data_IF_017113273617
#
_entry.id   IF_017113273617
#
_cell.length_a   1.000
_cell.length_b   1.000
_cell.length_c   1.000
_cell.angle_alpha   90.00
_cell.angle_beta   90.00
_cell.angle_gamma   90.00
#
_symmetry.space_group_name_H-M   'P 1'
#
loop_
_entity.id
_entity.type
_entity.pdbx_description
1 polymer ?
#
# COMPACT_ATOMS: atom_id res chain seq x y z
N UNK A 1 -13.93 5.23 -8.39
CA UNK A 1 -12.24 6.06 -9.01
C UNK A 1 -11.30 5.31 -8.03
N UNK A 2 -10.78 4.34 -8.62
CA UNK A 2 -9.84 3.37 -8.17
C UNK A 2 -8.84 4.54 -7.62
N UNK A 3 -7.74 4.41 -6.78
CA UNK A 3 -6.75 5.24 -5.99
C UNK A 3 -5.62 4.78 -5.51
N UNK A 4 -4.63 4.64 -6.70
CA UNK A 4 -3.46 3.68 -7.43
C UNK A 4 -2.06 4.29 -6.13
N UNK A 5 -1.48 4.06 -5.73
CA UNK A 5 -0.40 4.65 -5.05
C UNK A 5 0.89 3.77 -4.93
N UNK A 6 1.88 3.93 -5.25
CA UNK A 6 3.23 3.69 -5.17
C UNK A 6 4.30 4.51 -4.19
N UNK A 7 4.69 3.71 -2.78
CA UNK A 7 5.57 4.73 -2.04
C UNK A 7 6.38 4.05 -1.79
N UNK A 8 7.40 5.23 -0.99
CA UNK A 8 8.77 4.31 -0.40
C UNK A 8 8.47 5.08 1.06
N UNK A 9 8.63 4.15 1.98
CA UNK A 9 8.36 4.28 3.61
C UNK A 9 9.80 4.75 4.33
N UNK A 10 10.56 4.56 3.50
CA UNK A 10 12.02 4.78 3.88
C UNK A 10 13.09 3.96 5.22
N UNK A 11 11.86 2.67 5.77
CA UNK A 11 12.49 1.85 6.27
C UNK A 11 13.69 1.21 5.64
N UNK A 12 14.21 0.63 6.46
CA UNK A 12 15.55 -0.02 5.62
C UNK A 12 15.46 -1.64 5.19
N UNK A 13 14.96 -2.43 4.51
CA UNK A 13 14.90 -3.34 4.48
C UNK A 13 15.12 -3.83 2.78
N UNK A 14 16.11 -3.22 2.34
CA UNK A 14 16.71 -3.15 0.61
C UNK A 14 17.28 -1.81 1.11
N UNK A 15 18.49 -1.85 -0.35
CA UNK A 15 18.94 -0.24 -0.65
C UNK A 15 18.27 0.82 -1.22
N UNK A 16 17.07 0.25 -1.85
CA UNK A 16 16.41 1.26 -1.97
C UNK A 16 15.21 1.22 -0.98
N UNK A 17 15.15 1.24 0.33
CA UNK A 17 14.42 1.29 1.49
C UNK A 17 12.99 0.20 1.46
N UNK A 18 11.46 0.54 1.61
CA UNK A 18 10.70 -0.48 1.66
C UNK A 18 9.45 0.04 0.09
N UNK A 19 9.42 -0.46 -0.54
CA UNK A 19 8.56 0.15 -1.41
C UNK A 19 7.34 -0.69 -1.27
N UNK A 20 6.43 -0.17 -1.27
CA UNK A 20 4.75 -0.53 -1.39
C UNK A 20 3.80 0.19 -2.12
N UNK A 21 3.07 -0.64 -2.97
CA UNK A 21 2.42 -0.32 -3.58
C UNK A 21 1.04 -0.67 -3.43
N UNK A 22 -0.10 0.00 -3.52
CA UNK A 22 -1.65 0.26 -2.55
C UNK A 22 -2.84 0.43 -3.43
N UNK A 23 -3.43 -0.11 -3.62
CA UNK A 23 -4.85 -0.14 -4.77
C UNK A 23 -5.92 -0.14 -3.81
N UNK A 24 -6.60 1.26 -4.02
CA UNK A 24 -8.11 1.37 -3.14
C UNK A 24 -9.21 0.93 -3.98
N UNK A 25 -9.79 0.01 -4.14
CA UNK A 25 -11.15 -0.34 -4.36
C UNK A 25 -11.84 0.33 -4.05
N UNK A 26 -12.76 1.05 -4.68
CA UNK A 26 -14.01 2.06 -3.63
C UNK A 26 -15.27 1.37 -4.06
N UNK A 27 -15.27 0.16 -5.23
CA UNK A 27 -16.44 -0.78 -5.23
C UNK A 27 -16.52 -1.66 -4.07
N UNK A 28 -15.71 -2.27 -3.98
CA UNK A 28 -15.02 -3.12 -2.50
C UNK A 28 -15.12 -2.55 -1.49
N UNK A 29 -15.00 -1.36 -1.16
CA UNK A 29 -14.36 -0.42 -0.16
C UNK A 29 -13.12 -1.75 0.95
N UNK A 30 -11.86 -2.12 0.11
CA UNK A 30 -11.14 -2.73 0.24
C UNK A 30 -9.78 -2.09 -0.06
N UNK A 31 -8.84 -1.91 0.14
CA UNK A 31 -7.08 -1.52 -0.10
C UNK A 31 -6.76 -2.83 0.03
N UNK A 32 -5.80 -3.18 -1.34
CA UNK A 32 -5.06 -3.96 -1.28
C UNK A 32 -3.79 -3.86 -1.86
N UNK A 33 -2.39 -3.73 -0.86
CA UNK A 33 -1.18 -3.74 -1.00
C UNK A 33 -0.21 -4.82 -1.21
N UNK A 34 0.92 -4.59 -1.85
CA UNK A 34 2.56 -5.65 -2.28
C UNK A 34 3.34 -4.85 -1.62
N UNK A 35 4.05 -5.57 -0.86
CA UNK A 35 5.64 -4.98 0.02
C UNK A 35 6.43 -5.33 -0.85
N UNK A 36 7.45 -4.65 -1.55
CA UNK A 36 7.93 -5.36 -2.85
C UNK A 36 9.53 -5.96 -2.00
N UNK A 37 9.64 -5.32 -0.91
CA UNK A 37 10.91 -4.91 -0.01
C UNK A 37 10.77 -6.65 0.37
N UNK A 38 9.81 -6.91 1.01
CA UNK A 38 9.75 -8.56 1.86
C UNK A 38 8.35 -9.06 1.18
N UNK A 39 7.98 -8.95 0.50
CA UNK A 39 7.20 -9.81 -0.88
C UNK A 39 6.17 -10.37 0.26
N UNK A 40 5.20 -9.56 1.06
CA UNK A 40 4.36 -9.34 1.62
C UNK A 40 3.22 -8.56 0.82
N UNK A 41 1.91 -9.46 1.21
CA UNK A 41 0.84 -8.67 0.21
C UNK A 41 -0.34 -9.02 1.21
N UNK A 42 -1.01 -8.25 1.27
CA UNK A 42 -2.36 -8.47 2.03
C UNK A 42 -3.52 -7.53 1.57
N UNK A 43 -4.75 -7.52 1.94
CA UNK A 43 -6.03 -7.08 2.18
C UNK A 43 -6.37 -6.36 2.91
N UNK A 44 -7.08 -5.10 3.37
CA UNK A 44 -8.24 -4.85 4.40
C UNK A 44 -9.27 -4.09 3.84
N UNK A 45 -9.81 -3.99 4.44
CA UNK A 45 -11.43 -3.03 4.58
C UNK A 45 -11.18 -1.56 5.19
N UNK A 46 -11.57 -0.58 3.95
CA UNK A 46 -11.29 0.95 4.05
C UNK A 46 -12.54 2.09 3.62
N UNK A 47 -13.19 2.43 4.20
CA UNK A 47 -14.06 3.03 4.38
C UNK A 47 -13.87 4.97 5.00
N UNK A 48 -12.86 5.67 3.99
CA UNK A 48 -12.48 6.65 4.80
C UNK A 48 -13.13 7.77 3.27
N UNK A 49 -13.79 9.02 3.56
CA UNK A 49 -14.61 9.71 2.88
C UNK A 49 -13.73 10.76 2.46
N UNK A 50 -12.24 11.13 2.97
CA UNK A 50 -11.22 11.92 2.65
C UNK A 50 -10.23 11.04 1.89
N UNK A 51 -9.61 10.81 0.81
CA UNK A 51 -8.67 9.70 0.40
C UNK A 51 -7.68 10.75 -0.76
N UNK A 52 -6.55 11.21 0.30
CA UNK A 52 -5.64 11.74 0.23
C UNK A 52 -4.57 10.21 -0.39
N UNK A 53 -3.60 10.46 -0.83
CA UNK A 53 -2.87 9.47 -1.10
C UNK A 53 -2.13 9.48 0.09
N UNK A 54 -1.74 10.63 0.99
CA UNK A 54 -1.18 10.16 2.25
C UNK A 54 -1.80 9.51 3.06
N UNK A 55 -3.17 9.75 3.51
CA UNK A 55 -4.39 8.91 4.26
C UNK A 55 -3.76 7.17 4.12
N UNK A 56 -4.26 7.29 2.86
CA UNK A 56 -4.17 5.55 1.87
C UNK A 56 -2.79 5.26 2.31
N UNK A 57 -1.39 5.66 1.94
CA UNK A 57 -0.33 5.14 2.53
C UNK A 57 -0.36 5.43 3.99
N UNK A 58 -0.56 6.16 4.81
CA UNK A 58 -0.80 5.48 6.63
C UNK A 58 -1.52 4.60 6.73
N UNK A 59 -3.15 4.45 6.07
CA UNK A 59 -4.01 3.74 6.54
C UNK A 59 -3.10 2.31 5.93
N UNK A 60 -2.28 1.86 4.90
CA UNK A 60 -1.39 0.72 4.33
C UNK A 60 -0.41 0.57 5.85
N UNK A 61 0.16 1.36 6.59
CA UNK A 61 1.45 1.36 7.38
C UNK A 61 0.89 0.83 8.58
N UNK A 62 -0.30 1.20 9.46
CA UNK A 62 -0.83 1.05 10.15
C UNK A 62 -1.82 -0.45 9.88
N UNK A 63 -1.63 -0.71 8.69
CA UNK A 63 -2.61 -2.13 8.74
C UNK A 63 -1.48 -2.88 9.03
N UNK A 64 -0.47 -2.99 7.89
CA UNK A 64 0.71 -3.30 7.82
C UNK A 64 1.36 -3.92 9.20
N UNK A 65 1.61 -2.70 10.28
CA UNK A 65 2.59 -2.46 11.14
C UNK A 65 2.02 -3.39 12.53
N UNK A 66 0.62 -3.26 12.70
CA UNK A 66 -0.29 -3.94 13.15
C UNK A 66 -1.03 -5.82 12.82
N UNK A 67 -1.00 -6.07 11.86
CA UNK A 67 -1.03 -7.04 11.13
C UNK A 67 -2.43 -6.98 10.67
N UNK A 68 -2.95 -5.88 10.65
CA UNK A 68 -4.93 -5.70 10.55
C UNK A 68 -4.73 -5.94 8.89
N UNK A 69 -4.63 -6.78 8.36
CA UNK A 69 -4.70 -7.59 6.65
C UNK A 69 -5.00 -8.78 6.86
N UNK A 70 -5.64 -9.61 5.64
CA UNK A 70 -5.42 -10.41 5.38
C UNK A 70 -4.55 -11.14 4.34
N UNK A 71 -3.47 -12.06 4.57
CA UNK A 71 -2.62 -12.17 3.28
C UNK A 71 -3.43 -12.79 1.95
N UNK A 72 -2.93 -12.23 0.82
CA UNK A 72 -3.31 -12.42 -0.33
C UNK A 72 -2.15 -12.68 -1.06
N UNK A 73 -2.97 -13.88 -2.42
CA UNK A 73 -1.63 -13.72 -3.47
C UNK A 73 -2.18 -12.93 -4.24
N UNK A 74 -3.88 -12.56 -4.34
CA UNK A 74 -4.54 -11.35 -5.49
C UNK A 74 -3.89 -9.68 -5.30
N UNK A 75 -2.51 -9.86 -5.63
CA UNK A 75 -1.60 -8.26 -4.54
C UNK A 75 -1.20 -7.52 -6.27
N UNK A 76 -1.52 -5.90 -5.51
CA UNK A 76 -1.26 -5.27 -7.02
C UNK A 76 0.01 -5.56 -7.63
N UNK A 77 0.40 -6.00 -8.77
CA UNK A 77 1.50 -6.38 -9.33
C UNK A 77 2.62 -4.80 -9.20
N UNK A 78 3.61 -5.33 -9.27
CA UNK A 78 4.83 -3.74 -9.89
C UNK A 78 4.97 -3.33 -11.04
N UNK A 79 3.68 -1.74 -11.20
CA UNK A 79 4.21 -1.27 -11.88
C UNK A 79 5.39 -0.82 -12.71
N UNK A 80 6.13 -1.02 -13.72
CA UNK A 80 7.87 -0.37 -13.67
C UNK A 80 7.49 1.52 -14.18
N UNK A 81 6.36 1.11 -14.49
CA UNK A 81 6.62 2.60 -14.97
C UNK A 81 5.86 3.66 -13.92
N UNK A 82 5.52 3.29 -12.55
CA UNK A 82 4.51 3.82 -11.72
C UNK A 82 5.76 4.65 -10.90
N UNK A 83 5.40 5.81 -10.66
CA UNK A 83 6.15 7.09 -9.63
C UNK A 83 6.10 6.98 -8.40
N UNK A 84 7.18 6.25 -7.84
CA UNK A 84 7.17 6.13 -6.82
C UNK A 84 7.66 7.54 -5.63
N UNK A 85 6.80 7.84 -4.89
CA UNK A 85 6.29 9.06 -3.96
C UNK A 85 7.35 8.68 -2.41
N UNK A 86 7.86 9.43 -2.42
CA UNK A 86 9.22 9.22 -1.24
C UNK A 86 7.64 10.09 0.02
N UNK A 87 7.05 9.16 0.76
CA UNK A 87 5.68 9.67 1.72
C UNK A 87 6.37 9.20 3.20
N UNK A 88 7.50 10.54 3.82
CA UNK A 88 7.51 10.54 5.24
C UNK A 88 6.47 9.95 5.99
N UNK A 89 6.30 8.72 6.88
CA UNK A 89 5.09 8.40 7.65
C UNK A 89 5.56 8.77 8.95
#
# INVERSE_FOLDING_TARGET
MTKDITFNTGRLYTKEGQIIRAVFDDVACIVRFSDFSRMVSGEFPYQRHGNSQYDLARAVMVAYDHGLYTHTREAPRRDPAAEVRSIRL
#
